data_IF_058593894487
#
_entry.id   IF_058593894487
#
_cell.length_a   1.000
_cell.length_b   1.000
_cell.length_c   1.000
_cell.angle_alpha   90.00
_cell.angle_beta   90.00
_cell.angle_gamma   90.00
#
_symmetry.space_group_name_H-M   'P 1'
#
loop_
_entity.id
_entity.type
_entity.pdbx_description
1 polymer ?
#
# COMPACT_ATOMS: atom_id res chain seq x y z
N UNK A 1 15.81 16.72 36.27
CA UNK A 1 16.88 17.35 35.57
C UNK A 1 17.16 19.20 36.16
N UNK A 2 18.56 18.63 36.47
CA UNK A 2 19.26 19.97 36.94
C UNK A 2 18.77 20.84 35.78
N UNK A 3 18.64 22.60 36.36
CA UNK A 3 18.08 23.48 35.76
C UNK A 3 18.88 24.34 34.64
N UNK A 4 20.71 24.04 35.22
CA UNK A 4 21.51 24.26 33.81
C UNK A 4 21.28 23.30 32.33
N UNK A 5 20.80 22.40 33.09
CA UNK A 5 20.89 21.05 31.58
C UNK A 5 19.70 20.89 30.78
N UNK A 6 18.93 21.81 31.21
CA UNK A 6 17.01 22.25 30.86
C UNK A 6 17.64 22.42 29.53
N UNK A 7 17.81 23.43 28.64
CA UNK A 7 17.51 23.35 27.56
C UNK A 7 18.54 22.61 26.78
N UNK A 8 19.76 22.07 26.70
CA UNK A 8 20.11 21.14 25.98
C UNK A 8 19.55 19.76 26.06
N UNK A 9 18.98 19.22 27.16
CA UNK A 9 18.32 18.13 27.38
C UNK A 9 17.10 17.64 26.71
N UNK A 10 15.92 18.92 26.63
CA UNK A 10 14.53 19.63 26.05
C UNK A 10 15.22 19.54 24.79
N UNK A 11 16.29 20.15 23.89
CA UNK A 11 16.42 20.40 22.75
C UNK A 11 16.91 17.79 22.12
N UNK A 12 17.17 17.77 22.91
CA UNK A 12 17.75 16.05 23.07
C UNK A 12 16.22 14.72 22.86
N UNK A 13 15.38 15.79 23.75
CA UNK A 13 14.15 14.54 23.86
C UNK A 13 13.25 15.27 22.60
N UNK A 14 13.18 16.68 22.19
CA UNK A 14 12.42 16.84 21.34
C UNK A 14 13.15 15.70 19.64
N UNK A 15 14.32 15.66 19.62
CA UNK A 15 15.02 15.41 18.52
C UNK A 15 14.77 13.44 18.94
N UNK A 16 15.21 12.73 20.07
CA UNK A 16 14.30 11.80 19.94
C UNK A 16 13.22 11.06 19.73
N UNK A 17 11.68 12.25 20.42
CA UNK A 17 10.67 12.00 20.14
C UNK A 17 10.66 12.12 18.92
N UNK A 18 10.96 12.93 17.80
CA UNK A 18 10.71 13.18 16.28
C UNK A 18 11.31 11.86 15.85
N UNK A 19 12.43 11.10 16.37
CA UNK A 19 12.73 10.03 16.00
C UNK A 19 12.13 8.60 16.23
N UNK A 20 11.34 8.20 17.43
CA UNK A 20 11.00 7.62 17.38
C UNK A 20 9.52 7.60 17.03
N UNK A 21 8.78 8.49 17.30
CA UNK A 21 7.79 8.87 16.09
C UNK A 21 7.74 8.52 14.24
N UNK A 22 9.18 9.06 13.76
CA UNK A 22 9.27 8.08 12.76
C UNK A 22 9.44 6.32 12.89
N UNK A 23 10.34 6.03 13.41
CA UNK A 23 10.43 4.97 13.51
C UNK A 23 9.46 3.84 13.73
N UNK A 24 8.57 4.77 14.43
CA UNK A 24 7.33 3.67 14.81
C UNK A 24 6.46 3.58 13.97
N UNK A 25 6.06 5.35 12.86
CA UNK A 25 5.42 5.34 11.91
C UNK A 25 5.66 4.23 10.96
N UNK A 26 7.23 4.44 10.58
CA UNK A 26 8.00 3.77 8.95
C UNK A 26 7.27 2.25 9.38
N UNK A 27 8.02 1.26 10.64
CA UNK A 27 7.43 0.09 11.29
C UNK A 27 6.63 -0.21 11.01
N UNK A 28 5.10 0.64 11.00
CA UNK A 28 3.87 0.07 10.69
C UNK A 28 3.74 -0.15 9.39
N UNK A 29 4.07 0.84 8.82
CA UNK A 29 3.72 0.99 7.08
C UNK A 29 4.50 0.35 6.67
N UNK A 30 6.08 -0.48 6.77
CA UNK A 30 6.40 -1.51 6.55
C UNK A 30 5.59 -2.87 6.79
N UNK A 31 5.26 -3.37 7.67
CA UNK A 31 4.44 -3.76 8.30
C UNK A 31 2.86 -4.24 7.32
N UNK A 32 2.58 -3.14 7.10
CA UNK A 32 1.38 -3.22 6.51
C UNK A 32 1.67 -3.10 5.14
N UNK A 33 3.05 -3.21 3.87
CA UNK A 33 2.81 -3.29 2.82
C UNK A 33 3.39 -4.65 2.41
N UNK A 34 2.83 -4.95 1.55
CA UNK A 34 2.57 -6.89 1.26
C UNK A 34 2.89 -6.67 -0.07
N UNK A 35 4.00 -7.40 -0.49
CA UNK A 35 4.32 -8.03 -1.91
C UNK A 35 3.47 -9.01 -1.75
N UNK A 36 2.98 -9.00 -3.35
CA UNK A 36 1.89 -10.05 -3.69
C UNK A 36 2.22 -10.64 -4.89
N UNK A 37 2.56 -12.42 -5.27
CA UNK A 37 2.09 -12.33 -6.50
C UNK A 37 1.35 -13.49 -6.56
N UNK A 38 -0.04 -13.56 -5.99
CA UNK A 38 -1.21 -14.55 -6.30
C UNK A 38 -2.36 -13.70 -6.33
N UNK A 39 -3.22 -13.86 -7.01
CA UNK A 39 -4.42 -13.05 -7.22
C UNK A 39 -5.11 -13.29 -5.88
N UNK A 40 -5.40 -14.19 -5.57
CA UNK A 40 -6.38 -14.49 -4.01
C UNK A 40 -6.21 -14.14 -3.21
N UNK A 41 -4.71 -13.84 -2.96
CA UNK A 41 -4.11 -12.82 -2.14
C UNK A 41 -4.63 -11.56 -1.86
N UNK A 42 -4.84 -10.67 -2.84
CA UNK A 42 -5.23 -9.00 -3.10
C UNK A 42 -6.23 -8.47 -1.81
N UNK A 43 -6.91 -9.29 -2.51
CA UNK A 43 -8.71 -8.46 -1.91
C UNK A 43 -8.44 -9.23 -0.30
N UNK A 44 -7.87 -10.12 0.08
CA UNK A 44 -7.70 -10.15 1.68
C UNK A 44 -6.53 -9.39 2.17
N UNK A 45 -5.89 -8.80 1.53
CA UNK A 45 -4.79 -8.14 1.80
C UNK A 45 -5.44 -6.73 2.10
N UNK A 46 -6.42 -6.47 1.17
CA UNK A 46 -6.75 -4.91 1.35
C UNK A 46 -7.83 -4.93 2.39
N UNK A 47 -8.88 -6.14 2.17
CA UNK A 47 -9.74 -5.66 3.48
C UNK A 47 -8.95 -5.73 5.19
N UNK A 48 -7.72 -6.38 5.09
CA UNK A 48 -7.05 -6.20 6.45
C UNK A 48 -6.71 -4.35 6.59
N UNK A 49 -6.64 -3.61 5.80
CA UNK A 49 -6.17 -2.25 5.53
C UNK A 49 -4.61 -2.51 5.17
N UNK A 50 -4.31 -3.06 4.74
CA UNK A 50 -2.55 -2.85 4.05
C UNK A 50 -3.03 -2.14 2.39
N UNK A 51 -1.49 -2.13 2.39
CA UNK A 51 -1.13 -1.53 0.83
C UNK A 51 -0.64 -2.62 0.32
N UNK A 52 -0.74 -3.27 -1.26
CA UNK A 52 -0.16 -4.25 -2.04
C UNK A 52 0.70 -3.55 -3.05
N UNK A 53 1.57 -4.64 -3.04
CA UNK A 53 2.63 -3.87 -3.85
C UNK A 53 2.54 -5.67 -5.12
N UNK A 54 1.83 -5.38 -6.34
CA UNK A 54 1.52 -6.30 -7.53
C UNK A 54 2.31 -5.98 -8.79
N UNK A 55 2.79 -7.15 -9.29
CA UNK A 55 3.15 -6.46 -10.71
C UNK A 55 1.68 -6.28 -11.89
N UNK A 56 2.33 -5.31 -12.42
CA UNK A 56 1.04 -4.82 -13.36
C UNK A 56 1.79 -4.04 -14.47
N UNK A 57 1.05 -4.35 -15.66
CA UNK A 57 1.17 -4.05 -16.91
C UNK A 57 0.89 -2.66 -16.71
N UNK A 58 0.97 -1.64 -16.27
CA UNK A 58 0.57 -0.27 -16.76
C UNK A 58 -0.21 0.67 -17.31
N UNK A 59 -1.28 -0.61 -17.87
CA UNK A 59 -2.19 0.00 -18.45
C UNK A 59 -3.48 0.01 -17.83
N UNK A 60 -4.11 1.38 -17.88
CA UNK A 60 -5.34 2.01 -17.71
C UNK A 60 -6.59 1.46 -17.20
N UNK A 61 -6.69 0.34 -18.60
CA UNK A 61 -8.26 -0.29 -18.74
C UNK A 61 -7.79 -1.68 -17.70
N UNK A 62 -6.28 -2.30 -17.42
CA UNK A 62 -6.04 -2.73 -16.46
C UNK A 62 -6.68 -2.42 -15.31
N UNK A 63 -6.28 -1.03 -14.81
CA UNK A 63 -6.63 -0.66 -13.26
C UNK A 63 -7.83 -0.44 -13.36
N UNK A 64 -8.37 -0.01 -14.18
CA UNK A 64 -10.14 0.31 -13.98
C UNK A 64 -10.32 -1.37 -13.93
N UNK A 65 -10.03 -2.56 -14.52
CA UNK A 65 -10.64 -4.09 -14.02
C UNK A 65 -10.16 -4.51 -12.89
N UNK A 66 -8.95 -3.99 -12.06
CA UNK A 66 -8.59 -4.94 -11.38
C UNK A 66 -9.45 -3.69 -10.26
N UNK A 67 -9.92 -2.55 -10.30
CA UNK A 67 -10.92 -1.90 -9.61
C UNK A 67 -11.82 -2.45 -9.50
N UNK A 68 -12.95 -2.86 -10.87
CA UNK A 68 -14.24 -3.60 -10.89
C UNK A 68 -14.23 -5.21 -9.83
N UNK A 69 -12.97 -5.80 -10.10
CA UNK A 69 -12.79 -7.07 -9.25
C UNK A 69 -12.85 -6.86 -7.66
N UNK A 70 -11.97 -6.03 -7.38
CA UNK A 70 -11.72 -5.73 -6.13
C UNK A 70 -12.96 -5.09 -5.48
N UNK A 71 -13.63 -4.31 -6.04
CA UNK A 71 -14.89 -3.54 -5.12
C UNK A 71 -15.40 -4.44 -5.27
N UNK A 72 -16.13 -4.51 -3.78
CA UNK A 72 -17.46 -5.40 -3.17
C UNK A 72 -18.76 -4.56 -3.56
N UNK A 73 -19.42 -5.40 -4.09
CA UNK A 73 -21.23 -4.45 -3.81
C UNK A 73 -21.59 -5.39 -2.29
N UNK A 74 -21.20 -4.39 -1.21
CA UNK A 74 -22.17 -4.39 -0.29
C UNK A 74 -23.74 -4.37 0.19
N UNK A 75 -24.09 -5.62 0.14
CA UNK A 75 -25.57 -5.64 0.11
C UNK A 75 -25.96 -5.19 1.83
N UNK A 76 -25.38 -4.63 2.31
CA UNK A 76 -25.62 -4.30 3.30
C UNK A 76 -26.22 -2.89 3.86
N UNK A 77 -27.45 -2.64 4.25
CA UNK A 77 -28.45 -1.59 3.95
C UNK A 77 -27.97 -0.67 4.96
N UNK A 78 -27.73 0.33 4.59
CA UNK A 78 -28.14 2.33 5.57
C UNK A 78 -27.04 2.16 6.87
N UNK A 79 -25.70 1.96 6.70
CA UNK A 79 -25.06 2.57 7.08
C UNK A 79 -23.19 3.10 6.37
N UNK A 80 -23.87 4.09 5.80
CA UNK A 80 -22.51 5.33 5.09
C UNK A 80 -21.20 4.30 4.99
N UNK A 81 -21.14 2.91 4.70
CA UNK A 81 -19.56 2.34 4.18
C UNK A 81 -18.75 2.91 3.23
N UNK A 82 -17.53 3.80 2.59
CA UNK A 82 -17.50 4.39 1.79
C UNK A 82 -16.77 3.31 1.36
N UNK A 83 -17.49 3.36 -0.31
CA UNK A 83 -17.05 2.17 -1.26
C UNK A 83 -15.55 1.86 -1.39
N UNK A 84 -15.35 0.54 -0.68
CA UNK A 84 -13.83 0.09 -0.76
C UNK A 84 -13.41 0.05 -2.39
N UNK A 85 -13.03 1.43 -3.02
CA UNK A 85 -12.59 0.94 -4.04
C UNK A 85 -10.63 1.20 -4.09
N UNK A 86 -10.51 0.16 -5.08
CA UNK A 86 -9.03 0.09 -5.21
C UNK A 86 -8.59 0.72 -5.87
N UNK A 87 -7.21 1.31 -5.71
CA UNK A 87 -6.46 2.43 -7.07
C UNK A 87 -5.29 1.76 -6.69
N UNK A 88 -4.47 2.33 -8.36
CA UNK A 88 -3.03 2.55 -7.90
C UNK A 88 -2.34 3.58 -7.22
N UNK A 89 -1.79 4.04 -6.16
CA UNK A 89 -1.07 5.03 -5.73
C UNK A 89 0.09 5.35 -6.27
N UNK A 90 0.92 4.78 -6.25
CA UNK A 90 2.26 5.19 -6.80
C UNK A 90 3.09 3.50 -7.70
N UNK A 91 3.69 4.21 -8.62
CA UNK A 91 5.13 2.51 -8.62
C UNK A 91 6.46 3.13 -7.95
N UNK A 92 6.93 2.53 -6.77
CA UNK A 92 7.75 2.70 -6.15
C UNK A 92 9.25 3.12 -7.10
N UNK A 93 9.75 4.36 -6.60
CA UNK A 93 11.00 4.34 -7.09
C UNK A 93 11.91 2.76 -6.76
N UNK A 94 12.14 2.34 -5.63
CA UNK A 94 12.72 1.44 -4.94
C UNK A 94 11.89 0.22 -4.95
N UNK A 95 11.67 -0.44 -6.03
CA UNK A 95 10.88 -1.44 -6.20
C UNK A 95 11.68 -3.38 -5.57
N UNK A 96 10.43 -4.13 -5.44
CA UNK A 96 11.29 -5.28 -4.26
C UNK A 96 12.06 -6.20 -4.96
N UNK A 97 12.16 -5.98 -6.32
CA UNK A 97 12.99 -6.81 -7.19
C UNK A 97 12.82 -6.55 -8.82
N UNK A 98 13.70 -7.05 -9.75
CA UNK A 98 13.10 -7.15 -10.70
C UNK A 98 12.26 -8.11 -11.81
N UNK A 99 11.47 -7.62 -12.25
CA UNK A 99 10.14 -8.05 -12.69
C UNK A 99 10.92 -9.40 -14.04
N UNK A 100 10.87 -10.52 -13.55
CA UNK A 100 11.50 -11.27 -14.37
C UNK A 100 11.04 -11.68 -15.87
N UNK A 101 11.69 -12.01 -16.80
CA UNK A 101 10.97 -11.99 -18.20
C UNK A 101 9.68 -13.00 -18.53
N UNK A 102 8.90 -12.47 -19.21
CA UNK A 102 7.63 -12.88 -19.49
C UNK A 102 6.49 -13.00 -18.26
N UNK A 103 7.14 -12.68 -17.04
CA UNK A 103 6.19 -12.29 -16.10
C UNK A 103 4.80 -11.79 -16.52
N UNK A 104 3.74 -12.29 -16.40
CA UNK A 104 2.03 -11.58 -16.63
C UNK A 104 2.15 -10.68 -15.62
N UNK A 105 1.26 -9.65 -16.11
CA UNK A 105 0.69 -9.17 -14.84
C UNK A 105 -0.18 -9.84 -13.93
N UNK A 106 -0.57 -9.24 -12.61
CA UNK A 106 -1.24 -10.25 -11.73
C UNK A 106 -2.50 -10.45 -12.24
N UNK A 107 -3.53 -9.39 -12.43
CA UNK A 107 -4.84 -9.50 -12.85
C UNK A 107 -5.20 -10.66 -13.34
N UNK A 108 -6.55 -11.28 -13.42
CA UNK A 108 -6.22 -13.09 -13.97
C UNK A 108 -6.69 -12.76 -15.20
N UNK A 109 -7.55 -11.77 -15.13
CA UNK A 109 -8.31 -11.23 -16.82
C UNK A 109 -7.00 -10.98 -17.64
N UNK A 110 -5.61 -10.48 -17.12
CA UNK A 110 -4.74 -9.94 -17.78
C UNK A 110 -3.50 -10.67 -18.71
N UNK A 111 -3.67 -10.36 -20.21
CA UNK A 111 -2.61 -11.55 -20.80
C UNK A 111 -1.33 -10.97 -20.82
N UNK A 112 -1.45 -9.21 -20.32
CA UNK A 112 -0.21 -8.71 -21.04
C UNK A 112 0.97 -8.96 -19.40
N UNK A 113 2.16 -8.68 -20.73
CA UNK A 113 3.68 -8.48 -19.56
C UNK A 113 3.32 -7.46 -18.52
N UNK A 114 4.09 -7.56 -17.51
CA UNK A 114 4.34 -6.83 -15.69
C UNK A 114 5.24 -6.06 -16.56
N UNK A 115 5.48 -4.55 -15.98
CA UNK A 115 6.46 -3.56 -16.40
C UNK A 115 6.82 -3.43 -15.53
N UNK A 116 5.99 -2.80 -14.37
CA UNK A 116 7.18 -2.82 -12.48
C UNK A 116 6.00 -3.30 -11.96
N UNK A 117 6.95 -3.64 -10.68
CA UNK A 117 5.60 -3.24 -9.56
C UNK A 117 4.73 -1.84 -9.03
N UNK A 118 3.01 -2.03 -8.87
CA UNK A 118 2.60 -1.08 -8.38
C UNK A 118 2.20 -1.09 -7.17
N UNK A 119 2.24 0.01 -6.03
CA UNK A 119 1.45 0.07 -5.25
C UNK A 119 0.00 0.45 -5.07
N UNK A 120 -0.78 -0.53 -4.87
CA UNK A 120 -2.04 -0.63 -4.53
C UNK A 120 -2.99 -0.51 -3.32
N UNK A 121 -3.98 0.77 -3.20
CA UNK A 121 -4.38 0.57 -1.87
C UNK A 121 -6.21 1.08 -2.17
N UNK A 122 -6.71 0.88 -0.87
CA UNK A 122 -7.61 1.41 -0.85
C UNK A 122 -7.91 2.97 -0.73
N UNK A 123 -8.71 3.86 -1.40
CA UNK A 123 -8.61 4.75 -1.65
C UNK A 123 -9.80 5.71 -1.77
N UNK A 124 -10.37 6.22 -0.47
CA UNK A 124 -11.69 6.87 -0.18
C UNK A 124 -11.60 8.17 -0.61
N UNK A 125 -13.02 8.22 -1.69
CA UNK A 125 -13.54 9.24 -2.24
C UNK A 125 -13.48 10.40 -1.80
#
# INVERSE_FOLDING_TARGET
MPVAEIATQSSRLLDQIQKDMYAKANFAYSQHRKVIDNWDEVSPALDSKNVVLIPFCLDDKCEDRIKQLTTKEDDLGDQGTASMEMKSLCIPFEQPGEIEEGRKCLNPECDRLAQKWTLLGEATK
#
